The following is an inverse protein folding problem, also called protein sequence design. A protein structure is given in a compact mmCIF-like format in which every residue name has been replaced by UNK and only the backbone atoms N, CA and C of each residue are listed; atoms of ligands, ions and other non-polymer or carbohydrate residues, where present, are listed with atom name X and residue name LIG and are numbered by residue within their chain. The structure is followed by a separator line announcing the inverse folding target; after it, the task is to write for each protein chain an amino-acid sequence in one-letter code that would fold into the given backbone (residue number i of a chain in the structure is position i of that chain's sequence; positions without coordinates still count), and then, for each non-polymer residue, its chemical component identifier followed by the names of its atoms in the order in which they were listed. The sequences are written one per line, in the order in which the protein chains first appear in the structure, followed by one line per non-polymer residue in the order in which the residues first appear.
data_IF_429202975957
#
_entry.id   IF_429202975957
#
_cell.length_a   1.000
_cell.length_b   1.000
_cell.length_c   1.000
_cell.angle_alpha   90.00
_cell.angle_beta   90.00
_cell.angle_gamma   90.00
#
_symmetry.space_group_name_H-M   'P 1'
#
loop_
_entity.id
_entity.type
_entity.pdbx_description
1 polymer ?
#
# COMPACT_ATOMS: atom_id res chain seq x y z
N UNK A 1 -2.93 8.35 -17.16
CA UNK A 1 -2.45 8.64 -15.45
C UNK A 1 -1.01 7.75 -14.98
N UNK A 2 0.09 8.08 -15.51
CA UNK A 2 1.01 6.73 -14.36
C UNK A 2 0.98 6.18 -12.92
N UNK A 3 1.44 5.23 -12.96
CA UNK A 3 1.01 4.53 -11.63
C UNK A 3 1.53 5.09 -10.35
N UNK A 4 3.00 5.69 -10.46
CA UNK A 4 3.22 6.41 -9.43
C UNK A 4 2.63 7.49 -9.45
N UNK A 5 1.78 8.42 -9.87
CA UNK A 5 0.62 9.04 -9.60
C UNK A 5 -0.63 8.60 -9.32
N UNK A 6 -0.92 7.57 -9.81
CA UNK A 6 -2.29 6.80 -8.71
C UNK A 6 -1.89 6.50 -6.99
N UNK A 7 -0.95 6.02 -6.98
CA UNK A 7 -0.80 5.98 -5.58
C UNK A 7 -0.33 7.06 -4.37
N UNK A 8 0.04 8.11 -5.23
CA UNK A 8 0.10 9.54 -4.28
C UNK A 8 -1.27 10.30 -4.65
N UNK A 9 -2.21 9.96 -5.55
CA UNK A 9 -3.50 10.06 -5.48
C UNK A 9 -4.75 9.44 -3.64
N UNK A 10 -3.92 8.37 -3.73
CA UNK A 10 -4.96 7.47 -2.34
C UNK A 10 -4.28 8.62 -1.41
N UNK A 11 -2.51 8.28 -0.99
CA UNK A 11 -2.32 9.03 -0.29
C UNK A 11 -2.47 10.76 0.04
N UNK A 12 -2.92 11.33 -1.05
CA UNK A 12 -3.67 12.60 -0.64
C UNK A 12 -5.26 12.34 -0.43
N UNK A 13 -5.66 11.22 -0.45
CA UNK A 13 -6.93 10.83 -0.19
C UNK A 13 -7.24 10.83 0.99
N UNK A 14 -6.04 9.95 1.66
CA UNK A 14 -6.16 9.19 3.29
C UNK A 14 -5.35 10.62 4.05
N UNK A 15 -5.07 11.43 3.60
CA UNK A 15 -4.51 12.95 4.67
C UNK A 15 -5.71 13.65 4.26
N UNK A 16 -7.12 13.19 3.90
CA UNK A 16 -7.74 14.07 3.73
C UNK A 16 -7.79 15.25 2.60
N UNK A 17 -7.04 15.27 1.74
CA UNK A 17 -6.70 15.74 0.30
C UNK A 17 -8.04 16.13 -0.45
N UNK A 18 -8.47 16.91 -1.07
CA UNK A 18 -9.81 16.47 -2.30
C UNK A 18 -9.17 16.02 -3.67
N UNK A 19 -9.82 14.48 -3.80
CA UNK A 19 -9.50 14.51 -4.64
C UNK A 19 -10.40 13.87 -5.09
N UNK A 20 -11.11 14.88 -5.95
CA UNK A 20 -12.38 13.99 -6.55
C UNK A 20 -13.08 13.21 -5.75
N UNK A 21 -14.70 14.09 -5.80
CA UNK A 21 -15.22 13.51 -4.53
C UNK A 21 -15.63 11.93 -4.54
N UNK A 22 -15.55 11.05 -5.64
CA UNK A 22 -16.01 9.95 -5.89
C UNK A 22 -14.90 8.90 -6.08
N UNK A 23 -13.62 9.37 -5.77
CA UNK A 23 -12.47 8.40 -5.53
C UNK A 23 -12.69 7.63 -4.74
N UNK A 24 -12.43 8.04 -3.43
CA UNK A 24 -12.83 6.92 -2.13
C UNK A 24 -13.26 7.92 -1.23
N UNK A 25 -14.49 6.85 -0.81
CA UNK A 25 -15.85 7.32 0.22
C UNK A 25 -14.70 7.00 1.64
N UNK A 26 -14.06 7.76 2.45
CA UNK A 26 -13.47 7.49 3.64
C UNK A 26 -14.30 7.97 5.06
N UNK A 27 -15.75 7.57 4.93
CA UNK A 27 -16.34 8.11 5.96
C UNK A 27 -16.69 7.53 6.91
N UNK A 28 -16.62 7.54 7.84
CA UNK A 28 -16.14 6.56 8.91
C UNK A 28 -15.15 6.16 8.96
N UNK A 29 -14.41 6.36 8.64
CA UNK A 29 -12.80 5.46 8.40
C UNK A 29 -12.30 6.44 10.01
N UNK A 30 -11.41 5.38 10.66
CA UNK A 30 -10.29 6.08 11.57
C UNK A 30 -9.05 5.53 10.78
N UNK A 31 -8.26 6.68 9.56
CA UNK A 31 -7.41 6.43 8.81
C UNK A 31 -6.18 6.39 9.88
N UNK A 32 -5.86 7.07 10.76
CA UNK A 32 -4.80 6.84 11.67
C UNK A 32 -4.68 5.37 12.57
N UNK A 33 -5.57 4.25 12.45
CA UNK A 33 -5.49 2.98 12.40
C UNK A 33 -4.97 2.29 11.90
N UNK A 34 -4.96 2.69 10.46
CA UNK A 34 -4.73 1.48 9.03
C UNK A 34 -3.45 0.95 9.04
N UNK A 35 -2.84 0.13 10.08
CA UNK A 35 -1.46 0.04 10.29
C UNK A 35 -1.50 -1.56 10.42
N UNK A 36 -0.40 -2.00 10.06
CA UNK A 36 -0.07 -3.86 9.29
C UNK A 36 0.20 -4.31 10.90
N UNK A 37 0.75 -3.28 11.65
CA UNK A 37 0.89 -4.46 13.05
C UNK A 37 -0.38 -4.11 13.95
N UNK A 38 -1.78 -3.70 13.31
CA UNK A 38 -3.03 -3.85 14.05
C UNK A 38 -3.99 -4.91 13.56
N UNK A 39 -3.81 -4.41 11.71
CA UNK A 39 -5.02 -5.31 11.28
C UNK A 39 -4.44 -6.49 10.40
N UNK A 40 -3.12 -6.69 10.48
CA UNK A 40 -2.85 -8.33 9.37
C UNK A 40 -3.18 -9.45 10.30
N UNK A 41 -4.13 -9.92 10.78
CA UNK A 41 -4.58 -11.12 11.81
C UNK A 41 -3.92 -12.51 11.33
N UNK A 42 -3.57 -12.48 9.93
CA UNK A 42 -2.91 -13.83 9.19
C UNK A 42 -1.65 -13.58 10.23
N UNK A 43 -1.20 -12.78 10.41
CA UNK A 43 0.32 -13.34 11.27
C UNK A 43 -0.23 -13.12 13.26
N UNK A 44 0.56 -13.82 13.87
CA UNK A 44 0.40 -14.21 15.16
C UNK A 44 1.11 -12.75 15.48
N UNK A 45 0.73 -12.55 16.66
CA UNK A 45 1.19 -10.79 17.61
C UNK A 45 2.37 -10.57 17.30
N UNK A 46 3.41 -11.64 17.63
CA UNK A 46 5.16 -11.14 17.81
C UNK A 46 5.24 -11.01 16.49
N UNK A 47 5.35 -11.78 15.28
CA UNK A 47 5.20 -11.71 14.40
C UNK A 47 4.91 -9.93 13.69
N UNK A 48 3.29 -9.91 13.91
CA UNK A 48 2.87 -9.10 13.70
C UNK A 48 3.69 -7.43 14.70
N UNK A 49 3.93 -7.72 15.62
CA UNK A 49 4.73 -6.63 16.21
C UNK A 49 5.97 -5.83 15.72
N UNK A 50 6.76 -7.15 14.86
CA UNK A 50 7.76 -6.30 14.52
C UNK A 50 7.83 -5.94 12.73
N UNK A 51 6.13 -5.81 11.80
CA UNK A 51 5.85 -5.63 11.36
C UNK A 51 7.00 -4.44 10.32
N UNK A 52 6.37 -3.10 11.65
CA UNK A 52 7.00 -1.68 11.03
C UNK A 52 8.82 -1.73 10.91
N UNK A 53 9.47 -2.41 11.89
CA UNK A 53 10.81 -2.40 11.69
C UNK A 53 11.11 -3.08 10.72
N UNK A 54 10.51 -4.38 9.99
CA UNK A 54 10.92 -5.42 8.94
C UNK A 54 10.63 -4.31 7.79
N UNK A 55 9.62 -3.62 7.76
CA UNK A 55 8.94 -2.75 6.40
C UNK A 55 10.16 -1.44 6.74
N UNK A 56 10.31 -0.73 7.91
CA UNK A 56 11.71 0.44 7.52
C UNK A 56 12.88 -0.22 7.10
N UNK A 57 13.34 -1.49 7.17
CA UNK A 57 14.51 -1.92 6.87
C UNK A 57 14.27 -2.41 5.24
N UNK A 58 13.20 -2.77 4.79
CA UNK A 58 12.86 -2.98 3.45
C UNK A 58 12.74 -1.86 2.65
N UNK A 59 12.07 -0.78 2.76
CA UNK A 59 12.14 0.48 2.78
C UNK A 59 13.37 1.28 2.32
N UNK A 60 14.46 1.32 3.61
CA UNK A 60 15.74 1.65 3.20
C UNK A 60 16.66 0.93 2.29
N UNK A 61 16.66 -0.44 1.95
CA UNK A 61 17.03 -1.40 0.57
C UNK A 61 16.81 -0.79 -0.17
N UNK A 62 15.71 0.19 -0.55
CA UNK A 62 14.96 0.91 -2.26
C UNK A 62 15.35 2.66 -1.74
N UNK A 63 15.59 2.79 -1.06
CA UNK A 63 16.46 4.24 -1.26
C UNK A 63 15.27 5.16 -0.49
N UNK A 64 14.00 4.28 -0.02
CA UNK A 64 13.01 5.16 0.66
C UNK A 64 13.04 5.14 1.99
N UNK A 65 13.06 6.51 2.22
CA UNK A 65 12.85 6.84 3.84
C UNK A 65 12.00 7.14 4.22
N UNK A 66 10.69 6.57 5.28
CA UNK A 66 9.58 6.87 5.90
C UNK A 66 9.31 7.78 6.75
N UNK A 67 8.41 8.48 6.59
CA UNK A 67 8.09 10.13 7.52
C UNK A 67 7.75 9.42 8.33
N UNK A 68 6.53 8.87 8.43
CA UNK A 68 5.81 8.19 9.10
C UNK A 68 5.92 6.67 9.37
N UNK A 69 4.65 6.18 10.44
CA UNK A 69 4.86 4.93 10.90
C UNK A 69 5.02 3.89 9.54
N UNK A 70 6.48 2.99 9.41
CA UNK A 70 6.52 2.11 8.53
C UNK A 70 4.97 1.60 8.17
N UNK A 71 5.10 0.73 8.67
CA UNK A 71 3.68 -0.24 8.42
C UNK A 71 2.27 0.12 7.99
N UNK A 72 2.56 1.95 8.48
CA UNK A 72 0.95 2.63 8.07
C UNK A 72 0.04 2.38 6.65
N UNK A 73 -0.66 2.17 6.27
CA UNK A 73 -1.32 2.33 5.03
C UNK A 73 -0.64 3.31 4.47
N UNK A 74 -0.48 4.44 4.29
CA UNK A 74 0.07 5.54 3.93
C UNK A 74 1.26 5.85 3.56
N UNK A 75 1.97 5.56 4.63
CA UNK A 75 3.79 5.01 4.35
C UNK A 75 4.07 4.07 3.69
N UNK A 76 3.02 2.85 3.19
CA UNK A 76 3.14 1.97 2.21
C UNK A 76 2.74 2.43 1.08
N UNK A 77 1.50 3.35 0.70
CA UNK A 77 1.47 3.55 -0.09
C UNK A 77 2.58 4.73 -1.23
N UNK A 78 2.78 5.61 -0.03
CA UNK A 78 4.00 6.14 -0.74
C UNK A 78 5.63 5.78 -1.09
N UNK A 79 5.66 4.97 0.04
CA UNK A 79 6.86 3.82 -0.78
C UNK A 79 6.56 3.08 -2.18
N UNK A 80 4.86 2.87 -2.76
CA UNK A 80 4.67 2.17 -4.08
C UNK A 80 4.90 3.46 -4.95
N UNK A 81 4.39 4.23 -4.88
CA UNK A 81 4.40 5.82 -5.66
C UNK A 81 5.84 5.70 -6.20
N UNK A 82 6.98 5.71 -4.94
CA UNK A 82 8.41 5.93 -5.14
C UNK A 82 8.72 4.31 -5.82
N UNK A 83 8.40 3.21 -5.83
CA UNK A 83 8.87 2.15 -6.66
C UNK A 83 8.35 2.54 -8.20
N UNK A 84 7.17 2.67 -8.67
CA UNK A 84 6.82 2.74 -9.69
C UNK A 84 6.96 3.92 -10.39
N UNK A 85 8.14 4.36 -10.21
CA UNK A 85 8.44 5.32 -11.08
C UNK A 85 9.97 4.47 -11.92
N UNK A 86 10.15 3.90 -11.45
CA UNK A 86 10.90 2.68 -12.15
C UNK A 86 10.46 1.22 -12.73
N UNK A 87 9.97 1.15 -14.02
CA UNK A 87 9.42 0.23 -14.89
C UNK A 87 10.99 -1.07 -14.91
N UNK A 88 12.45 -0.72 -14.45
CA UNK A 88 13.04 -1.84 -14.76
C UNK A 88 12.64 -3.43 -13.89
N UNK A 89 13.26 -4.42 -14.61
CA UNK A 89 12.64 -5.59 -14.18
C UNK A 89 12.81 -5.95 -12.52
N UNK A 90 13.98 -5.17 -11.75
CA UNK A 90 14.36 -5.70 -10.55
C UNK A 90 13.34 -4.82 -10.04
N UNK A 91 12.71 -3.24 -10.06
CA UNK A 91 12.02 -2.39 -9.56
C UNK A 91 10.48 -3.40 -10.01
N UNK A 92 10.13 -3.85 -10.79
CA UNK A 92 8.68 -4.08 -10.97
C UNK A 92 8.64 -6.05 -10.15
N UNK A 93 9.81 -6.48 -9.80
CA UNK A 93 9.30 -7.70 -9.24
C UNK A 93 9.19 -7.10 -7.62
N UNK A 94 10.05 -5.94 -7.19
CA UNK A 94 10.05 -5.34 -6.01
C UNK A 94 8.38 -4.94 -5.29
N UNK A 95 7.84 -4.47 -6.99
CA UNK A 95 6.35 -3.94 -6.60
C UNK A 95 5.71 -4.93 -6.48
N UNK A 96 5.76 -6.16 -7.88
CA UNK A 96 4.56 -7.21 -7.59
C UNK A 96 4.97 -7.94 -5.91
N UNK A 97 6.09 -8.24 -5.44
CA UNK A 97 6.32 -8.65 -4.04
C UNK A 97 5.73 -8.12 -3.33
N UNK A 98 5.64 -6.63 -3.14
CA UNK A 98 5.22 -5.37 -2.12
C UNK A 98 3.81 -5.55 -1.92
N UNK A 99 3.10 -5.54 -3.29
CA UNK A 99 1.52 -5.17 -3.60
C UNK A 99 1.39 -6.59 -3.19
N UNK A 100 1.66 -7.68 -3.27
CA UNK A 100 0.74 -9.05 -3.13
C UNK A 100 1.12 -9.44 -1.71
N UNK A 101 2.30 -9.19 -1.10
CA UNK A 101 2.66 -9.84 0.38
C UNK A 101 2.63 -9.03 1.21
N UNK A 102 2.32 -7.01 0.93
CA UNK A 102 2.36 -6.24 2.19
C UNK A 102 1.39 -5.41 2.20
N UNK A 103 0.77 -4.87 0.61
CA UNK A 103 0.21 -4.17 0.28
C UNK A 103 -1.63 -4.33 0.70
N UNK A 104 -1.32 -5.03 -0.69
CA UNK A 104 -3.23 -5.31 -0.68
C UNK A 104 -3.42 -6.30 0.70
N UNK A 105 -2.95 -7.18 0.86
CA UNK A 105 -3.12 -8.12 2.51
C UNK A 105 -3.86 -7.20 3.30
N UNK A 106 -2.47 -5.65 3.36
CA UNK A 106 -3.31 -4.97 4.64
C UNK A 106 -4.60 -4.24 4.53
N UNK A 107 -4.84 -3.77 3.01
CA UNK A 107 -6.01 -3.27 2.35
C UNK A 107 -7.31 -4.40 2.53
N UNK A 108 -7.29 -5.49 2.47
CA UNK A 108 -8.35 -6.34 2.41
C UNK A 108 -8.32 -6.30 3.81
N UNK A 109 -7.75 -6.84 5.19
CA UNK A 109 -8.19 -6.58 6.21
C UNK A 109 -8.51 -5.18 7.15
N UNK A 110 -8.27 -4.21 6.63
CA UNK A 110 -8.38 -2.84 6.77
C UNK A 110 -9.62 -2.81 5.96
N UNK A 111 -10.40 -2.63 4.69
CA UNK A 111 -12.16 -2.87 4.58
C UNK A 111 -12.73 -3.40 6.03
N UNK A 112 -12.35 -4.30 6.81
CA UNK A 112 -12.95 -4.75 7.28
C UNK A 112 -13.44 -3.67 9.16
N UNK A 113 -12.45 -2.85 8.92
CA UNK A 113 -12.62 -1.62 9.95
C UNK A 113 -13.30 -0.07 8.47
N UNK A 114 -12.52 -0.16 7.77
CA UNK A 114 -13.27 0.99 6.65
C UNK A 114 -13.35 0.33 5.33
N UNK A 115 -14.93 0.52 5.24
CA UNK A 115 -15.49 -0.22 3.90
C UNK A 115 -15.24 0.01 3.03
N UNK A 116 -14.74 1.79 2.84
CA UNK A 116 -14.47 2.61 2.26
C UNK A 116 -13.48 1.94 0.66
N UNK A 117 -12.58 1.60 1.72
CA UNK A 117 -11.17 1.00 1.12
C UNK A 117 -11.02 -0.14 0.05
N UNK A 118 -12.43 -0.98 0.01
CA UNK A 118 -13.12 -1.39 -0.99
C UNK A 118 -12.55 -1.48 -2.50
N UNK A 119 -12.81 -0.06 -2.91
CA UNK A 119 -12.67 0.41 -4.14
C UNK A 119 -10.55 0.95 -4.72
N UNK A 120 -10.03 1.08 -3.51
CA UNK A 120 -8.89 1.00 -3.69
C UNK A 120 -8.45 -0.68 -3.30
N UNK A 121 -8.63 -1.26 -2.74
CA UNK A 121 -8.44 -3.12 -3.15
C UNK A 121 -8.70 -3.27 -4.31
N UNK A 122 -9.54 -3.48 -4.89
CA UNK A 122 -9.72 -3.44 -6.77
C UNK A 122 -9.03 -3.24 -7.49
N UNK A 123 -8.55 -1.71 -7.26
CA UNK A 123 -7.57 -0.88 -8.00
C UNK A 123 -6.04 -1.60 -8.03
N UNK A 124 -5.83 -1.83 -6.48
CA UNK A 124 -4.59 -2.25 -6.27
C UNK A 124 -4.25 -3.69 -6.96
N UNK A 125 -5.73 -4.66 -6.66
CA UNK A 125 -5.36 -6.09 -7.46
C UNK A 125 -5.44 -5.86 -8.74
N UNK A 126 -5.96 -4.87 -9.48
CA UNK A 126 -5.94 -4.32 -11.05
C UNK A 126 -4.66 -4.34 -11.16
N UNK A 127 -3.72 -3.06 -10.27
CA UNK A 127 -2.30 -3.00 -10.60
C UNK A 127 -1.20 -3.89 -10.35
N UNK A 128 -1.74 -4.98 -9.97
CA UNK A 128 -0.66 -6.23 -9.35
C UNK A 128 -0.94 -6.92 -10.69
N UNK A 129 -2.16 -7.07 -11.33
CA UNK A 129 -2.39 -7.82 -12.77
C UNK A 129 -1.43 -7.07 -13.76
N UNK A 130 -1.69 -5.73 -13.88
CA UNK A 130 -0.51 -4.70 -14.79
C UNK A 130 1.05 -5.21 -14.40
N UNK A 131 1.40 -5.02 -13.35
CA UNK A 131 2.99 -5.38 -13.00
C UNK A 131 3.44 -7.20 -13.44
N UNK A 132 2.52 -7.78 -12.98
CA UNK A 132 2.46 -9.28 -13.16
C UNK A 132 2.64 -9.67 -14.91
N UNK A 133 2.07 -8.89 -15.86
CA UNK A 133 2.07 -8.69 -17.53
C UNK A 133 3.17 -8.36 -17.51
N UNK A 134 3.74 -7.07 -17.33
CA UNK A 134 4.94 -6.23 -17.24
C UNK A 134 6.04 -7.35 -17.17
N UNK A 135 6.05 -7.73 -15.83
CA UNK A 135 6.78 -9.40 -15.86
C UNK A 135 7.16 -10.81 -16.36
N UNK A 136 5.77 -10.56 -17.06
CA UNK A 136 5.72 -11.97 -17.82
C UNK A 136 5.59 -13.10 -16.98
N UNK A 137 4.69 -13.10 -15.53
CA UNK A 137 4.52 -13.79 -14.86
C UNK A 137 2.99 -13.99 -14.72
N UNK A 138 2.68 -15.27 -14.26
CA UNK A 138 1.13 -15.66 -14.41
C UNK A 138 0.16 -15.31 -12.90
#
# INVERSE_FOLDING_TARGET
MDRSSLYLMFVARLLGEPVGDEFLDLSGCDVSSLKASVLRKDYDEVTRSLLGKALDEFYKNYGFEAKGEPDHLITMLAFMAHLARDYSGESLKIQHRFLNVHLIPLVRYAESVCPGLRTMREILEEDLKVVSTLLHVK
#
